data_IF_980329443077
#
_entry.id   IF_980329443077
#
_cell.length_a   1.000
_cell.length_b   1.000
_cell.length_c   1.000
_cell.angle_alpha   90.00
_cell.angle_beta   90.00
_cell.angle_gamma   90.00
#
_symmetry.space_group_name_H-M   'P 1'
#
loop_
_entity.id
_entity.type
_entity.pdbx_description
1 polymer ?
#
# COMPACT_ATOMS: atom_id res chain seq x y z
N UNK A 1 -25.62 2.64 -11.46
CA UNK A 1 -24.94 2.56 -10.78
C UNK A 1 -24.74 1.49 -10.03
N UNK A 2 -25.29 1.56 -8.77
CA UNK A 2 -25.19 0.44 -8.28
C UNK A 2 -26.87 -0.30 -8.32
N UNK A 3 -26.73 -1.81 -9.08
CA UNK A 3 -27.92 -2.26 -9.29
C UNK A 3 -29.35 -1.91 -8.01
N UNK A 4 -30.85 -2.31 -8.56
CA UNK A 4 -31.62 -2.36 -7.48
C UNK A 4 -31.44 -3.67 -6.53
N UNK A 5 -30.87 -2.78 -5.52
CA UNK A 5 -30.42 -4.30 -4.40
C UNK A 5 -31.92 -5.27 -4.12
N UNK A 6 -31.65 -6.10 -3.57
CA UNK A 6 -32.43 -6.88 -3.22
C UNK A 6 -33.09 -6.79 -1.71
N UNK A 7 -35.08 -6.84 -1.46
CA UNK A 7 -34.96 -7.10 -0.04
C UNK A 7 -35.62 -8.06 0.52
N UNK A 8 -35.11 -7.81 2.35
CA UNK A 8 -35.65 -8.75 2.87
C UNK A 8 -37.02 -8.67 3.08
N UNK A 9 -37.76 -9.88 3.44
CA UNK A 9 -39.11 -10.06 4.10
C UNK A 9 -39.32 -8.63 4.97
N UNK A 10 -38.95 -8.26 5.30
CA UNK A 10 -39.02 -6.76 7.04
C UNK A 10 -38.14 -5.52 6.00
N UNK A 11 -37.97 -5.73 4.82
CA UNK A 11 -37.82 -4.30 3.65
C UNK A 11 -36.13 -4.25 4.13
N UNK A 12 -35.04 -4.61 4.25
CA UNK A 12 -33.82 -4.58 4.63
C UNK A 12 -33.26 -4.79 3.31
N UNK A 13 -32.16 -3.93 3.07
CA UNK A 13 -31.75 -4.08 1.33
C UNK A 13 -30.44 -4.75 1.64
N UNK A 14 -30.10 -5.98 0.77
CA UNK A 14 -29.19 -6.94 0.80
C UNK A 14 -28.35 -6.97 -0.47
N UNK A 15 -26.90 -6.63 -0.46
CA UNK A 15 -26.23 -6.84 -1.01
C UNK A 15 -25.22 -7.56 -1.40
N UNK A 16 -25.10 -8.00 -2.42
CA UNK A 16 -24.03 -9.18 -2.82
C UNK A 16 -22.20 -8.63 -2.77
N UNK A 17 -21.50 -9.27 -2.71
CA UNK A 17 -19.91 -9.25 -2.75
C UNK A 17 -19.72 -8.41 -3.99
N UNK A 18 -20.55 -8.36 -5.20
CA UNK A 18 -20.13 -7.17 -6.42
C UNK A 18 -20.72 -6.33 -5.91
N UNK A 19 -21.86 -5.80 -5.29
CA UNK A 19 -22.26 -4.66 -5.04
C UNK A 19 -21.04 -4.36 -4.14
N UNK A 20 -20.43 -4.52 -3.22
CA UNK A 20 -19.68 -4.10 -2.55
C UNK A 20 -17.91 -3.86 -3.14
N UNK A 21 -17.68 -4.83 -4.06
CA UNK A 21 -16.80 -4.67 -4.89
C UNK A 21 -17.01 -3.10 -6.03
N UNK A 22 -18.25 -3.21 -6.73
CA UNK A 22 -18.49 -1.61 -7.20
C UNK A 22 -18.49 -0.68 -6.19
N UNK A 23 -19.14 -0.61 -5.34
CA UNK A 23 -18.91 0.59 -4.31
C UNK A 23 -17.40 0.90 -3.84
N UNK A 24 -16.76 -0.09 -3.91
CA UNK A 24 -15.00 -0.11 -3.69
C UNK A 24 -14.76 0.58 -5.30
N UNK A 25 -14.88 0.38 -6.26
CA UNK A 25 -14.37 1.13 -7.40
C UNK A 25 -14.73 2.21 -7.42
N UNK A 26 -16.36 2.78 -6.86
CA UNK A 26 -16.56 3.63 -7.34
C UNK A 26 -16.19 5.07 -6.19
N UNK A 27 -15.53 4.72 -5.06
CA UNK A 27 -15.20 5.41 -4.20
C UNK A 27 -13.94 5.54 -4.51
N UNK A 28 -13.12 4.83 -5.29
CA UNK A 28 -11.86 5.16 -5.69
C UNK A 28 -11.34 5.75 -6.39
N UNK A 29 -12.22 5.60 -7.45
CA UNK A 29 -12.36 6.29 -8.58
C UNK A 29 -12.64 7.78 -8.30
N UNK A 30 -13.83 7.75 -7.28
CA UNK A 30 -14.06 9.67 -6.72
C UNK A 30 -12.35 10.21 -6.08
N UNK A 31 -12.13 9.01 -5.58
CA UNK A 31 -10.46 9.79 -4.91
C UNK A 31 -9.34 10.08 -5.86
N UNK A 32 -9.61 9.76 -6.81
CA UNK A 32 -8.51 10.25 -8.05
C UNK A 32 -9.15 11.68 -8.57
N UNK A 33 -10.14 11.90 -8.09
CA UNK A 33 -11.09 13.28 -9.27
C UNK A 33 -11.80 12.77 -10.35
N UNK A 34 -12.76 11.66 -10.45
CA UNK A 34 -13.35 10.90 -11.40
C UNK A 34 -14.95 11.29 -10.67
N UNK A 35 -15.98 12.22 -11.91
CA UNK A 35 -16.93 12.52 -11.64
C UNK A 35 -17.85 11.34 -11.75
N UNK A 36 -19.20 11.34 -11.16
CA UNK A 36 -19.93 10.23 -10.84
C UNK A 36 -20.94 10.03 -12.30
N UNK A 37 -20.50 10.97 -13.42
CA UNK A 37 -21.13 10.77 -14.51
C UNK A 37 -20.02 10.18 -15.56
N UNK A 38 -18.54 10.41 -15.12
CA UNK A 38 -17.14 9.62 -15.50
C UNK A 38 -17.84 7.87 -15.28
N UNK A 39 -17.43 8.00 -14.06
CA UNK A 39 -17.70 6.70 -13.13
C UNK A 39 -18.62 5.63 -13.88
N UNK A 40 -20.28 6.81 -14.33
CA UNK A 40 -21.23 5.59 -14.58
C UNK A 40 -21.03 5.36 -16.12
N UNK A 41 -20.50 5.58 -16.63
CA UNK A 41 -19.57 5.47 -18.42
C UNK A 41 -18.53 4.36 -18.24
N UNK A 42 -17.85 4.17 -17.39
CA UNK A 42 -16.58 3.14 -16.97
C UNK A 42 -17.11 1.82 -16.49
N UNK A 43 -18.55 1.67 -15.60
CA UNK A 43 -18.97 0.31 -15.31
C UNK A 43 -19.76 -0.17 -16.23
N UNK A 44 -19.24 -1.62 -16.14
CA UNK A 44 -19.83 -2.48 -17.39
C UNK A 44 -21.54 -2.95 -17.30
N UNK A 45 -22.18 -2.96 -18.32
CA UNK A 45 -23.36 -3.26 -18.46
C UNK A 45 -24.06 -2.15 -19.29
N UNK A 46 -23.37 -1.14 -19.84
CA UNK A 46 -24.23 -0.30 -20.96
C UNK A 46 -23.61 -1.17 -22.10
N UNK A 47 -24.97 -1.30 -22.86
CA UNK A 47 -24.59 -1.67 -24.69
C UNK A 47 -24.08 -0.16 -25.04
N UNK A 48 -23.26 0.14 -25.21
CA UNK A 48 -22.32 1.27 -25.37
C UNK A 48 -21.63 1.33 -27.55
N UNK A 49 -22.41 1.31 -28.10
CA UNK A 49 -21.87 1.99 -29.60
C UNK A 49 -20.43 2.34 -29.23
N UNK A 50 -20.09 2.11 -30.79
CA UNK A 50 -18.36 2.09 -30.71
C UNK A 50 -17.84 3.38 -30.48
N UNK A 51 -19.04 4.60 -30.49
CA UNK A 51 -18.79 5.85 -30.51
C UNK A 51 -18.49 6.10 -28.70
N UNK A 52 -19.21 5.55 -28.10
CA UNK A 52 -19.13 5.57 -26.82
C UNK A 52 -17.89 4.98 -26.30
N UNK A 53 -17.54 4.20 -26.64
CA UNK A 53 -16.02 3.37 -26.58
C UNK A 53 -15.07 4.07 -26.67
N UNK A 54 -14.98 4.50 -27.64
CA UNK A 54 -14.43 5.85 -27.79
C UNK A 54 -13.94 7.15 -27.09
N UNK A 55 -15.33 7.38 -26.31
CA UNK A 55 -15.08 8.59 -25.63
C UNK A 55 -14.62 8.21 -24.49
N UNK A 56 -15.08 6.89 -23.62
CA UNK A 56 -14.33 6.06 -22.51
C UNK A 56 -12.92 5.89 -22.66
N UNK A 57 -12.54 5.79 -23.87
CA UNK A 57 -11.20 5.32 -23.95
C UNK A 57 -10.08 6.51 -24.14
N UNK A 58 -10.79 7.66 -24.63
CA UNK A 58 -10.23 8.98 -24.50
C UNK A 58 -10.16 9.57 -23.07
N UNK A 59 -11.28 9.74 -22.16
CA UNK A 59 -11.35 9.94 -21.30
C UNK A 59 -10.43 9.19 -19.89
N UNK A 60 -10.42 7.46 -20.04
CA UNK A 60 -9.23 7.19 -19.64
C UNK A 60 -7.81 7.38 -19.56
N UNK A 61 -7.97 7.72 -21.55
CA UNK A 61 -5.83 8.24 -21.27
C UNK A 61 -5.86 9.30 -20.56
N UNK A 62 -7.05 10.50 -20.76
CA UNK A 62 -6.47 11.52 -20.26
C UNK A 62 -6.20 11.27 -18.65
N UNK A 63 -6.73 10.83 -17.99
CA UNK A 63 -7.41 10.14 -16.51
C UNK A 63 -5.86 9.84 -16.32
N UNK A 64 -5.04 9.04 -17.04
CA UNK A 64 -4.01 7.90 -16.97
C UNK A 64 -2.47 9.32 -17.02
N UNK A 65 -3.02 10.05 -17.88
CA UNK A 65 -1.94 10.80 -18.20
C UNK A 65 -2.23 11.71 -16.83
N UNK A 66 -2.80 12.57 -16.57
CA UNK A 66 -3.40 13.08 -15.15
C UNK A 66 -2.51 12.78 -14.08
N UNK A 67 -2.76 11.27 -13.50
CA UNK A 67 -2.25 10.38 -12.56
C UNK A 67 -1.12 9.84 -12.67
N UNK A 68 -0.03 10.16 -14.16
CA UNK A 68 1.45 9.92 -14.45
C UNK A 68 1.69 11.74 -13.91
N UNK A 69 1.39 12.48 -14.02
CA UNK A 69 1.98 13.73 -13.86
C UNK A 69 2.40 13.82 -12.27
N UNK A 70 0.66 13.08 -11.61
CA UNK A 70 0.67 13.70 -10.24
C UNK A 70 2.06 12.91 -9.56
N UNK A 71 1.99 11.12 -10.07
CA UNK A 71 2.97 10.74 -9.31
C UNK A 71 4.34 11.27 -9.88
N UNK A 72 4.57 11.82 -10.60
CA UNK A 72 5.99 12.24 -11.13
C UNK A 72 6.22 12.89 -10.01
N UNK A 73 5.43 14.45 -9.94
CA UNK A 73 5.53 15.64 -9.13
C UNK A 73 5.46 14.74 -6.98
N UNK A 74 4.93 13.82 -6.82
CA UNK A 74 4.77 13.25 -5.52
C UNK A 74 6.21 12.44 -5.52
N UNK A 75 6.12 11.87 -6.75
CA UNK A 75 7.95 11.37 -6.41
C UNK A 75 8.79 12.17 -6.12
N UNK A 76 8.82 13.62 -7.29
CA UNK A 76 9.86 14.80 -6.83
C UNK A 76 9.98 15.06 -5.67
N UNK A 77 8.88 15.43 -5.19
CA UNK A 77 8.88 16.15 -3.99
C UNK A 77 9.62 15.19 -2.58
N UNK A 78 9.04 13.99 -2.83
CA UNK A 78 9.53 12.63 -1.69
C UNK A 78 11.49 12.28 -1.66
N UNK A 79 12.05 12.54 -3.41
CA UNK A 79 13.34 12.50 -3.62
C UNK A 79 13.44 13.64 -2.51
N UNK A 80 13.24 15.30 -2.46
CA UNK A 80 13.56 16.44 -1.87
C UNK A 80 13.74 16.02 -0.30
N UNK A 81 12.46 15.53 0.41
CA UNK A 81 12.53 15.24 1.61
C UNK A 81 13.44 14.49 2.27
N UNK A 82 14.12 13.01 1.39
CA UNK A 82 14.49 12.01 1.46
C UNK A 82 15.81 12.77 1.53
N UNK A 83 16.22 13.54 0.89
CA UNK A 83 17.76 14.54 0.71
C UNK A 83 18.03 15.26 1.63
N UNK A 84 16.50 15.98 2.37
CA UNK A 84 16.38 16.66 3.36
C UNK A 84 16.96 16.53 4.44
N UNK A 85 16.32 14.83 5.01
CA UNK A 85 16.43 14.37 5.55
C UNK A 85 17.95 13.72 6.05
N UNK A 86 18.58 13.12 4.71
CA UNK A 86 20.09 12.82 5.36
C UNK A 86 20.52 14.16 5.71
N UNK A 87 20.72 15.36 5.22
CA UNK A 87 20.99 15.98 5.33
C UNK A 87 21.14 16.87 6.85
N UNK A 88 19.90 16.66 7.26
CA UNK A 88 19.81 16.84 8.37
C UNK A 88 20.58 15.44 9.56
N UNK A 89 20.26 14.47 9.14
CA UNK A 89 21.16 12.86 9.60
C UNK A 89 22.86 13.57 9.60
N UNK A 90 23.41 13.79 8.40
CA UNK A 90 24.50 14.06 7.69
C UNK A 90 25.06 15.26 9.29
N UNK A 91 24.23 16.27 9.85
CA UNK A 91 24.87 17.67 10.58
C UNK A 91 24.66 17.09 11.52
N UNK A 92 23.83 16.13 12.01
CA UNK A 92 23.36 16.01 13.82
C UNK A 92 24.65 14.17 13.77
N UNK A 93 25.09 13.66 12.78
CA UNK A 93 26.39 12.49 12.57
C UNK A 93 27.37 13.43 13.12
N UNK A 94 27.83 14.65 12.20
CA UNK A 94 29.03 15.55 12.46
C UNK A 94 28.80 15.73 13.86
N UNK A 95 28.00 16.34 14.15
CA UNK A 95 27.81 16.94 15.67
C UNK A 95 28.30 15.72 16.86
N UNK A 96 27.73 14.82 16.26
CA UNK A 96 28.04 13.65 17.61
C UNK A 96 29.47 13.64 17.37
N UNK A 97 30.22 13.43 16.53
CA UNK A 97 31.82 13.43 15.85
C UNK A 97 32.61 14.19 16.61
N UNK A 98 31.86 15.31 16.82
CA UNK A 98 32.56 16.61 17.31
C UNK A 98 32.36 16.51 19.05
N UNK A 99 31.54 15.08 19.52
CA UNK A 99 31.71 14.60 21.14
C UNK A 99 31.97 13.29 20.62
N UNK A 100 33.09 13.03 20.14
CA UNK A 100 34.19 11.92 20.62
C UNK A 100 34.58 12.38 21.95
N UNK A 101 34.47 11.60 22.94
CA UNK A 101 35.30 11.76 24.02
C UNK A 101 36.75 11.81 24.04
N UNK A 102 36.78 13.16 24.15
CA UNK A 102 38.15 13.04 24.49
C UNK A 102 38.72 11.97 25.33
N UNK A 103 39.91 11.45 24.93
CA UNK A 103 40.34 10.36 25.84
C UNK A 103 39.96 10.33 27.60
N UNK A 104 40.19 9.20 27.89
CA UNK A 104 40.52 9.18 29.35
C UNK A 104 39.90 9.92 30.80
N UNK A 105 38.97 8.45 31.25
CA UNK A 105 38.70 8.49 32.68
C UNK A 105 37.29 9.34 33.02
N UNK A 106 35.87 8.12 33.43
CA UNK A 106 36.18 7.31 34.10
C UNK A 106 35.07 6.09 33.80
N UNK A 107 35.38 4.81 33.91
CA UNK A 107 34.06 3.53 34.50
C UNK A 107 33.08 3.88 34.24
N UNK A 108 32.48 3.36 33.22
CA UNK A 108 31.02 2.18 33.06
C UNK A 108 31.46 1.20 32.82
N UNK A 109 31.49 0.02 33.17
CA UNK A 109 31.86 -1.09 32.30
C UNK A 109 29.77 -1.74 31.82
N UNK A 110 29.96 -2.06 30.35
CA UNK A 110 28.34 -2.51 30.46
C UNK A 110 28.94 -3.61 30.75
N UNK A 111 28.32 -4.65 32.06
CA UNK A 111 28.10 -6.24 32.19
C UNK A 111 27.74 -6.69 31.15
N UNK A 112 28.17 -7.98 30.65
CA UNK A 112 28.18 -9.15 29.88
C UNK A 112 26.75 -9.70 30.77
N UNK A 113 26.32 -10.79 29.77
CA UNK A 113 26.26 -11.75 29.39
C UNK A 113 25.97 -12.48 28.75
N UNK A 114 26.39 -13.71 27.70
CA UNK A 114 26.52 -14.57 26.82
C UNK A 114 25.83 -15.42 27.43
N UNK A 115 24.88 -16.56 26.96
CA UNK A 115 24.71 -17.89 27.37
C UNK A 115 23.21 -18.38 26.60
N UNK A 116 22.80 -19.31 25.94
CA UNK A 116 24.18 -20.42 25.47
C UNK A 116 23.21 -20.82 24.16
N UNK A 117 23.99 -21.31 22.67
CA UNK A 117 23.96 -22.06 22.17
C UNK A 117 23.68 -23.47 22.36
N UNK A 118 22.83 -24.52 21.88
CA UNK A 118 22.51 -26.02 21.73
C UNK A 118 21.30 -26.38 22.58
N UNK A 119 20.68 -26.42 22.10
CA UNK A 119 20.72 -28.08 21.45
C UNK A 119 19.65 -28.08 19.88
N UNK A 120 20.14 -28.98 19.14
CA UNK A 120 19.92 -29.50 17.80
C UNK A 120 20.34 -30.86 18.36
N UNK A 121 19.17 -31.49 18.38
CA UNK A 121 18.94 -32.75 18.18
C UNK A 121 17.46 -32.91 18.61
N UNK A 122 17.05 -34.03 17.84
CA UNK A 122 15.17 -34.76 17.84
C UNK A 122 14.31 -33.94 16.82
N UNK A 123 14.93 -34.25 15.38
CA UNK A 123 13.41 -34.83 15.13
C UNK A 123 14.40 -34.86 13.57
N UNK A 124 15.12 -36.27 13.47
CA UNK A 124 14.56 -36.91 12.92
C UNK A 124 14.59 -38.28 13.27
N UNK A 125 13.39 -39.54 12.61
CA UNK A 125 13.07 -40.60 12.93
C UNK A 125 11.59 -41.15 13.66
N UNK A 126 10.95 -41.72 12.96
CA UNK A 126 9.84 -41.95 12.97
C UNK A 126 8.36 -40.41 12.16
N UNK A 127 7.69 -40.49 11.30
CA UNK A 127 7.25 -41.65 10.29
C UNK A 127 7.78 -41.72 9.12
N UNK A 128 8.71 -42.73 8.69
CA UNK A 128 8.70 -43.93 7.52
C UNK A 128 8.67 -45.03 8.11
N UNK A 129 7.94 -45.68 7.40
CA UNK A 129 7.94 -47.27 7.81
C UNK A 129 7.28 -47.53 8.95
N UNK A 130 6.30 -48.20 8.92
CA UNK A 130 5.12 -49.50 9.40
C UNK A 130 4.18 -49.20 8.05
N UNK A 131 4.53 -49.40 6.45
CA UNK A 131 4.11 -51.04 6.54
C UNK A 131 2.53 -51.58 6.04
N UNK A 132 2.61 -51.84 4.85
CA UNK A 132 1.03 -52.37 4.15
C UNK A 132 0.21 -51.23 3.43
#
# INVERSE_FOLDING_TARGET
MLPRANRTRAGYRVYTSADVERLRFIKQAQSFGFSLDEIRRLLPGRAAGLAECRRVQVLIASKLKEMDERLASLRAFRRMLAAYLRDVNRRFQARAMRVAPCCLRSRIRPESKSGRAHESDRKKRLESKKEM
#
